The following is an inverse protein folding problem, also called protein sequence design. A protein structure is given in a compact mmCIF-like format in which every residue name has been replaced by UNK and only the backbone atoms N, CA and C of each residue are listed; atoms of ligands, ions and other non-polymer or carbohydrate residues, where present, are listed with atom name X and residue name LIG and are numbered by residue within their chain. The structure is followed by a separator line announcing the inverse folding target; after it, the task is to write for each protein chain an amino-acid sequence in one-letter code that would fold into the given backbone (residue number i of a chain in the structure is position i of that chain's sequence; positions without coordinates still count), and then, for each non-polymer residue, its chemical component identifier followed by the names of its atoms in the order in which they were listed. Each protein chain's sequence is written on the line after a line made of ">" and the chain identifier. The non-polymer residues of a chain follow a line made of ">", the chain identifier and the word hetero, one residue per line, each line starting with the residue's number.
data_IF_104250240613
#
_entry.id   IF_104250240613
#
_cell.length_a   1.000
_cell.length_b   1.000
_cell.length_c   1.000
_cell.angle_alpha   90.00
_cell.angle_beta   90.00
_cell.angle_gamma   90.00
#
_symmetry.space_group_name_H-M   'P 1'
#
loop_
_entity.id
_entity.type
_entity.pdbx_description
1 polymer ?
#
# COMPACT_ATOMS: atom_id res chain seq x y z
N UNK A 1 -3.92 -9.04 -24.72
CA UNK A 1 -2.78 -9.45 -23.44
C UNK A 1 -3.50 -10.00 -22.09
N UNK A 2 -2.92 -10.96 -21.44
CA UNK A 2 -4.02 -11.04 -20.49
C UNK A 2 -3.71 -10.08 -19.45
N UNK A 3 -4.71 -9.77 -18.46
CA UNK A 3 -5.18 -8.88 -17.10
C UNK A 3 -3.93 -9.48 -16.15
N UNK A 4 -3.13 -8.01 -15.45
CA UNK A 4 -2.68 -8.92 -14.54
C UNK A 4 -3.44 -8.05 -13.21
N UNK A 5 -3.37 -8.82 -12.22
CA UNK A 5 -4.24 -8.28 -11.03
C UNK A 5 -3.89 -8.22 -9.81
N UNK A 6 -3.09 -7.28 -8.98
CA UNK A 6 -2.84 -7.02 -7.87
C UNK A 6 -3.62 -7.02 -6.82
N UNK A 7 -3.76 -7.25 -5.16
CA UNK A 7 -4.47 -7.06 -4.91
C UNK A 7 -3.37 -6.55 -3.62
N UNK A 8 -3.91 -4.95 -2.71
CA UNK A 8 -3.39 -4.01 -1.97
C UNK A 8 -4.33 -4.57 -0.54
N UNK A 9 -3.98 -4.84 0.61
CA UNK A 9 -4.55 -4.67 1.92
C UNK A 9 -3.24 -3.71 2.35
N UNK A 10 -3.68 -3.19 3.66
CA UNK A 10 -3.07 -2.50 4.59
C UNK A 10 -3.95 -2.11 5.93
N UNK A 11 -2.97 -1.76 7.05
CA UNK A 11 -3.57 -1.79 7.86
C UNK A 11 -4.21 -2.78 8.91
N UNK A 12 -3.98 -4.07 9.30
CA UNK A 12 -4.61 -5.32 9.40
C UNK A 12 -4.40 -4.90 11.04
N UNK A 13 -3.85 -4.34 12.01
CA UNK A 13 -3.41 -4.26 12.99
C UNK A 13 -3.73 -5.13 14.22
N UNK A 14 -3.17 -6.10 13.83
CA UNK A 14 -3.25 -7.40 14.79
C UNK A 14 -3.24 -7.07 16.56
N UNK A 15 -4.08 -6.92 17.05
CA UNK A 15 -3.92 -6.65 18.13
C UNK A 15 -5.26 -6.62 18.81
N UNK A 16 -5.96 -4.73 19.88
CA UNK A 16 -7.10 -5.07 20.19
C UNK A 16 -8.15 -4.50 19.12
N UNK A 17 -7.67 -4.11 18.09
CA UNK A 17 -8.57 -3.85 17.23
C UNK A 17 -9.10 -4.76 16.03
N UNK A 18 -8.14 -5.73 15.73
CA UNK A 18 -8.37 -6.30 14.69
C UNK A 18 -9.93 -7.75 14.82
N UNK A 19 -9.94 -7.44 13.70
CA UNK A 19 -11.08 -8.03 13.44
C UNK A 19 -11.44 -9.67 12.96
N UNK A 20 -10.85 -10.90 13.15
CA UNK A 20 -10.69 -11.80 13.16
C UNK A 20 -11.47 -12.14 11.52
N UNK A 21 -13.09 -11.93 12.15
CA UNK A 21 -14.33 -12.59 11.15
C UNK A 21 -14.05 -12.10 10.04
N UNK A 22 -13.60 -10.58 9.24
CA UNK A 22 -13.42 -9.60 8.66
C UNK A 22 -12.36 -10.08 7.49
N UNK A 23 -11.13 -10.42 8.76
CA UNK A 23 -9.81 -10.79 8.09
C UNK A 23 -10.39 -12.45 6.98
N UNK A 24 -10.84 -12.99 7.79
CA UNK A 24 -11.07 -14.35 7.09
C UNK A 24 -12.26 -14.25 5.77
N UNK A 25 -12.94 -13.83 5.97
CA UNK A 25 -13.65 -12.51 4.57
C UNK A 25 -12.56 -12.65 3.28
N UNK A 26 -12.05 -11.37 4.24
CA UNK A 26 -11.00 -11.03 3.36
C UNK A 26 -9.69 -12.14 2.39
N UNK A 27 -9.62 -13.42 3.37
CA UNK A 27 -8.69 -13.95 2.96
C UNK A 27 -9.94 -15.19 1.45
N UNK A 28 -11.06 -15.36 1.96
CA UNK A 28 -11.96 -16.22 1.15
C UNK A 28 -12.16 -15.27 -0.07
N UNK A 29 -11.85 -13.99 -0.03
CA UNK A 29 -12.10 -12.90 -1.35
C UNK A 29 -10.93 -13.26 -2.00
N UNK A 30 -9.88 -12.69 -1.37
CA UNK A 30 -8.77 -12.54 -2.50
C UNK A 30 -8.37 -14.00 -2.67
N UNK A 31 -8.54 -14.93 -1.91
CA UNK A 31 -8.29 -16.42 -2.87
C UNK A 31 -8.93 -16.74 -3.33
N UNK A 32 -10.64 -16.70 -3.67
CA UNK A 32 -11.38 -16.44 -5.17
C UNK A 32 -11.13 -15.82 -6.46
N UNK A 33 -10.27 -14.83 -5.48
CA UNK A 33 -9.87 -13.53 -6.70
C UNK A 33 -8.71 -13.95 -7.77
N UNK A 34 -8.12 -15.08 -6.95
CA UNK A 34 -6.34 -15.51 -7.49
C UNK A 34 -5.55 -14.44 -8.12
N UNK A 35 -5.46 -13.48 -6.91
CA UNK A 35 -4.49 -12.53 -8.12
C UNK A 35 -2.90 -12.67 -8.14
N UNK A 36 -2.16 -12.15 -9.08
CA UNK A 36 -1.06 -12.33 -9.24
C UNK A 36 0.38 -12.44 -8.19
N UNK A 37 -0.18 -11.16 -7.62
CA UNK A 37 0.37 -11.11 -6.30
C UNK A 37 -0.73 -9.84 -5.23
N UNK A 38 0.02 -10.37 -4.29
CA UNK A 38 -0.82 -9.40 -2.81
C UNK A 38 0.31 -8.51 -2.66
N UNK A 39 0.20 -7.36 -2.25
CA UNK A 39 0.86 -6.33 -1.47
C UNK A 39 0.33 -5.56 -0.17
N UNK A 40 0.72 -5.75 0.44
CA UNK A 40 0.72 -5.33 2.29
C UNK A 40 1.21 -4.11 2.44
N UNK A 41 1.02 -2.96 2.89
CA UNK A 41 1.15 -1.46 2.78
C UNK A 41 1.53 -1.49 4.34
N UNK A 42 1.46 -2.41 5.15
CA UNK A 42 1.95 -2.20 6.26
C UNK A 42 1.23 -2.05 7.17
N UNK A 43 1.54 -1.79 9.03
CA UNK A 43 0.53 -1.84 9.53
C UNK A 43 0.21 -3.40 10.23
N UNK A 44 0.95 -4.35 10.14
CA UNK A 44 0.67 -5.16 10.23
C UNK A 44 0.01 -5.62 12.00
N UNK A 45 0.82 -5.10 12.71
CA UNK A 45 0.92 -5.15 14.42
C UNK A 45 -0.28 -3.81 14.75
N UNK A 46 -0.68 -3.67 16.12
CA UNK A 46 -1.16 -2.88 16.45
C UNK A 46 0.52 -2.22 17.61
N UNK A 47 1.19 -2.93 17.67
CA UNK A 47 2.22 -2.45 19.23
C UNK A 47 3.63 -3.13 18.63
N UNK A 48 3.92 -3.75 17.41
CA UNK A 48 5.18 -4.08 17.52
C UNK A 48 5.42 -5.21 18.04
N UNK A 49 5.14 -6.24 18.80
CA UNK A 49 4.96 -7.51 19.58
C UNK A 49 4.93 -8.25 18.79
N UNK A 50 6.19 -9.23 19.47
CA UNK A 50 6.08 -10.43 19.02
C UNK A 50 5.58 -11.38 18.57
N UNK A 51 4.21 -11.75 19.24
CA UNK A 51 3.07 -12.43 19.52
C UNK A 51 1.94 -11.90 17.88
N UNK A 52 1.99 -11.07 17.95
CA UNK A 52 1.33 -9.97 17.14
C UNK A 52 1.67 -10.35 15.67
N UNK A 53 3.33 -9.77 15.78
CA UNK A 53 3.90 -11.39 14.50
C UNK A 53 3.66 -12.16 14.25
N UNK A 54 3.92 -13.08 15.29
CA UNK A 54 3.48 -14.36 15.23
C UNK A 54 2.23 -15.13 14.51
N UNK A 55 1.10 -14.13 15.42
CA UNK A 55 -0.24 -14.47 14.86
C UNK A 55 -0.23 -13.32 13.28
N UNK A 56 -0.42 -12.17 13.27
CA UNK A 56 -0.44 -11.66 11.84
C UNK A 56 0.38 -12.47 10.40
N UNK A 57 1.75 -13.21 10.76
CA UNK A 57 2.31 -14.17 9.71
C UNK A 57 1.49 -15.34 9.72
N UNK A 58 0.69 -15.70 10.75
CA UNK A 58 -0.58 -16.90 10.10
C UNK A 58 -1.22 -16.68 9.63
N UNK A 59 -1.87 -15.47 9.67
CA UNK A 59 -2.76 -15.03 9.42
C UNK A 59 -2.57 -14.89 7.81
N UNK A 60 -1.29 -14.07 7.37
CA UNK A 60 -0.67 -13.67 5.85
C UNK A 60 -0.73 -15.49 5.34
N UNK A 61 -0.55 -16.63 5.93
CA UNK A 61 0.06 -17.85 5.18
C UNK A 61 -1.18 -18.37 5.21
N UNK A 62 -2.52 -17.83 5.76
CA UNK A 62 -3.90 -18.66 4.69
C UNK A 62 -3.65 -18.14 3.37
N UNK A 63 -3.58 -17.03 2.91
CA UNK A 63 -3.37 -16.76 1.59
C UNK A 63 -2.99 -17.72 0.25
N UNK A 64 -3.48 -17.88 -0.65
CA UNK A 64 -2.95 -18.91 -1.51
C UNK A 64 -2.16 -18.36 -2.70
N UNK A 65 -2.29 -17.35 -2.41
CA UNK A 65 -1.23 -16.33 -3.35
C UNK A 65 -0.03 -16.90 -3.05
N UNK A 66 1.18 -16.89 -4.20
CA UNK A 66 2.89 -17.19 -3.80
C UNK A 66 3.33 -15.85 -3.67
N UNK A 67 2.99 -15.17 -4.40
CA UNK A 67 3.52 -13.43 -4.48
C UNK A 67 2.75 -12.95 -3.72
N UNK A 68 3.81 -12.82 -2.03
CA UNK A 68 3.13 -11.98 -1.03
C UNK A 68 4.40 -10.84 -1.00
N UNK A 69 4.45 -9.32 -0.75
CA UNK A 69 4.93 -8.52 -0.70
C UNK A 69 4.09 -7.66 0.73
N UNK A 70 5.14 -7.80 1.85
CA UNK A 70 5.12 -7.09 3.03
C UNK A 70 5.59 -6.10 3.12
N UNK A 71 5.29 -4.85 3.85
CA UNK A 71 5.95 -3.45 4.06
C UNK A 71 5.24 -3.61 5.37
N UNK A 72 6.46 -2.55 5.68
CA UNK A 72 6.28 -2.59 7.50
C UNK A 72 5.39 -0.92 7.72
N UNK A 73 4.42 -0.67 8.63
CA UNK A 73 4.03 0.66 9.02
C UNK A 73 4.61 1.39 10.09
N UNK A 74 4.49 2.27 10.32
CA UNK A 74 4.77 2.71 11.79
C UNK A 74 4.39 2.19 13.17
N UNK A 75 3.32 1.19 13.14
CA UNK A 75 3.03 0.29 14.29
C UNK A 75 3.97 -0.75 14.57
N UNK A 76 4.53 -1.20 13.26
CA UNK A 76 5.33 -2.57 13.09
C UNK A 76 6.67 -2.10 13.72
N UNK A 77 6.84 -0.95 13.82
CA UNK A 77 8.00 -0.36 14.41
C UNK A 77 7.89 0.38 15.71
N UNK A 78 7.19 0.12 16.23
CA UNK A 78 6.65 0.61 17.71
C UNK A 78 8.05 -0.38 18.77
N UNK A 79 8.26 -0.06 19.67
CA UNK A 79 9.23 -0.54 20.57
C UNK A 79 10.46 -1.29 20.00
N UNK A 80 10.49 -2.55 19.97
CA UNK A 80 11.54 -3.41 19.19
C UNK A 80 11.02 -4.00 18.37
N UNK A 81 9.71 -3.54 18.01
CA UNK A 81 9.02 -3.88 16.97
C UNK A 81 9.41 -4.42 14.92
N UNK A 82 10.83 -3.07 14.53
CA UNK A 82 11.78 -3.09 13.72
C UNK A 82 12.78 -4.02 13.98
N UNK A 83 12.94 -4.53 14.74
CA UNK A 83 13.72 -5.84 14.58
C UNK A 83 13.28 -7.26 14.33
N UNK A 84 11.91 -7.27 15.53
CA UNK A 84 10.91 -8.39 14.63
C UNK A 84 10.80 -8.53 13.73
N UNK A 85 10.08 -7.38 13.15
CA UNK A 85 9.71 -7.51 11.64
C UNK A 85 10.82 -8.36 10.77
N UNK A 86 11.62 -7.84 10.75
CA UNK A 86 12.68 -8.81 9.75
C UNK A 86 13.23 -10.32 9.88
N UNK A 87 12.71 -10.81 11.18
CA UNK A 87 12.54 -11.82 11.13
C UNK A 87 11.81 -13.10 10.62
N UNK A 88 10.29 -12.42 10.03
CA UNK A 88 9.63 -12.69 9.76
C UNK A 88 9.17 -12.50 8.04
N UNK A 89 9.77 -10.72 8.06
CA UNK A 89 9.77 -10.39 6.16
C UNK A 89 10.87 -10.22 5.54
N UNK A 90 11.18 -9.88 4.12
CA UNK A 90 12.13 -9.12 3.86
C UNK A 90 12.49 -8.05 4.35
N UNK A 91 13.83 -7.66 3.91
CA UNK A 91 14.31 -6.12 3.94
C UNK A 91 13.05 -4.92 3.10
N UNK A 92 13.28 -3.60 3.97
CA UNK A 92 11.86 -2.86 2.82
C UNK A 92 12.37 -2.12 2.12
N UNK A 93 13.24 -2.52 1.36
CA UNK A 93 13.88 -1.81 -0.07
C UNK A 93 13.93 -3.34 -1.10
N UNK A 94 13.27 -3.86 -1.58
CA UNK A 94 13.03 -4.54 -2.89
C UNK A 94 12.51 -4.22 -4.22
N UNK A 95 13.05 -4.78 -5.15
CA UNK A 95 11.91 -5.27 -6.81
C UNK A 95 11.40 -6.36 -6.88
N UNK A 96 10.38 -6.10 -7.31
CA UNK A 96 9.73 -7.61 -7.99
C UNK A 96 9.27 -7.36 -9.43
N UNK A 97 9.80 -7.81 -10.08
CA UNK A 97 9.56 -7.94 -11.33
C UNK A 97 8.34 -9.00 -12.35
N UNK A 98 7.49 -8.52 -12.41
CA UNK A 98 6.63 -8.99 -13.40
C UNK A 98 6.25 -8.71 -14.85
N UNK A 99 5.51 -9.65 -15.95
CA UNK A 99 5.61 -9.19 -17.07
C UNK A 99 4.86 -7.87 -17.52
N UNK A 100 3.60 -7.18 -16.51
CA UNK A 100 3.58 -6.49 -17.38
C UNK A 100 3.77 -5.23 -16.31
N UNK A 101 4.93 -5.26 -14.92
CA UNK A 101 4.40 -4.70 -14.02
C UNK A 101 5.99 -4.81 -13.19
N UNK A 102 6.26 -3.21 -12.84
CA UNK A 102 7.85 -3.55 -11.94
C UNK A 102 7.32 -2.80 -10.23
N UNK A 103 7.45 -3.88 -9.29
CA UNK A 103 6.95 -3.18 -8.48
C UNK A 103 8.45 -2.83 -7.11
N UNK A 104 8.44 -1.61 -6.86
CA UNK A 104 9.98 -1.24 -5.90
C UNK A 104 9.21 -0.92 -4.06
N UNK A 105 9.33 -1.63 -3.31
CA UNK A 105 9.17 -1.46 -1.92
C UNK A 105 9.94 -0.45 -1.50
N UNK A 106 9.40 0.51 -0.70
CA UNK A 106 10.01 2.02 -0.04
C UNK A 106 9.68 1.55 1.35
N UNK A 107 10.72 1.19 2.45
CA UNK A 107 10.40 1.51 3.88
C UNK A 107 10.70 2.97 3.90
N UNK A 108 9.06 3.86 4.64
CA UNK A 108 9.05 4.56 5.42
C UNK A 108 8.94 5.11 6.76
N UNK A 109 9.01 3.75 7.86
CA UNK A 109 8.55 3.86 8.92
C UNK A 109 10.02 3.37 9.49
N UNK A 110 10.18 4.71 10.69
CA UNK A 110 10.94 4.64 11.47
C UNK A 110 10.66 4.13 13.24
N UNK A 111 11.74 3.55 13.88
CA UNK A 111 11.59 3.57 14.71
C UNK A 111 10.74 3.97 16.17
N UNK A 112 9.58 4.34 16.77
CA UNK A 112 8.99 4.58 17.72
C UNK A 112 8.80 6.27 16.75
N UNK A 113 8.48 6.25 16.06
CA UNK A 113 7.62 7.45 15.15
C UNK A 113 6.58 6.96 14.07
N UNK A 114 5.94 8.25 14.68
CA UNK A 114 4.60 8.21 13.69
C UNK A 114 4.72 8.78 12.00
N UNK A 115 5.75 9.34 12.20
CA UNK A 115 6.40 10.08 11.08
C UNK A 115 7.30 9.29 10.20
N UNK A 116 6.99 9.26 8.91
CA UNK A 116 7.63 7.97 7.79
C UNK A 116 8.75 9.20 7.14
N UNK A 117 9.25 8.41 6.23
CA UNK A 117 10.69 9.01 5.82
C UNK A 117 11.38 8.21 5.08
N UNK A 118 11.44 8.49 3.37
CA UNK A 118 11.96 7.31 2.32
C UNK A 118 13.53 7.68 2.51
N UNK A 119 14.17 8.76 2.81
CA UNK A 119 15.34 9.48 2.76
C UNK A 119 15.64 9.42 1.39
N UNK A 120 17.23 10.16 1.30
CA UNK A 120 17.68 10.20 0.05
C UNK A 120 18.10 8.82 -0.81
N UNK A 121 19.19 8.11 -0.07
CA UNK A 121 19.52 7.08 -0.13
C UNK A 121 18.61 6.08 -0.77
N UNK A 122 17.18 5.88 -0.56
CA UNK A 122 16.01 5.43 -0.90
C UNK A 122 15.33 5.82 -2.53
N UNK A 123 15.47 7.60 -2.59
CA UNK A 123 15.14 7.71 -3.50
C UNK A 123 16.12 7.62 -4.32
N UNK A 124 17.32 7.88 -4.07
CA UNK A 124 18.51 7.59 -4.94
C UNK A 124 18.21 6.20 -5.91
N UNK A 125 18.34 5.20 -5.35
CA UNK A 125 17.70 4.20 -5.69
C UNK A 125 16.69 3.33 -6.30
N UNK A 126 15.73 3.79 -6.43
CA UNK A 126 14.32 4.09 -7.04
C UNK A 126 14.67 4.79 -8.16
N UNK A 127 15.19 6.17 -8.47
CA UNK A 127 15.70 6.83 -9.53
C UNK A 127 16.95 5.59 -10.25
N UNK A 128 17.58 4.92 -9.95
CA UNK A 128 18.36 4.29 -10.51
C UNK A 128 18.41 2.58 -10.92
N UNK A 129 17.23 2.45 -10.32
CA UNK A 129 16.50 1.25 -10.31
C UNK A 129 15.94 0.99 -11.95
N UNK A 130 14.72 2.16 -11.40
CA UNK A 130 13.27 2.58 -12.34
C UNK A 130 14.09 3.12 -13.76
N UNK A 131 15.71 3.32 -14.07
CA UNK A 131 15.75 3.82 -15.46
C UNK A 131 16.04 2.59 -16.22
N UNK A 132 16.43 1.64 -15.78
CA UNK A 132 16.68 0.20 -16.83
C UNK A 132 15.16 -0.09 -17.38
N UNK A 133 13.85 0.25 -16.42
CA UNK A 133 12.42 -0.06 -17.27
C UNK A 133 11.68 1.14 -17.87
N UNK A 134 13.03 2.06 -18.41
CA UNK A 134 12.70 3.52 -19.33
C UNK A 134 13.29 2.70 -20.96
N UNK A 135 14.32 1.76 -20.99
CA UNK A 135 14.97 1.54 -22.04
C UNK A 135 14.26 0.30 -23.01
N UNK A 136 14.44 0.61 -24.65
CA UNK A 136 13.30 0.13 -25.58
C UNK A 136 12.80 -1.69 -25.22
N UNK A 137 14.04 -2.32 -24.67
CA UNK A 137 13.22 -3.56 -24.11
C UNK A 137 12.46 -3.49 -22.69
N UNK A 138 12.07 -2.79 -21.85
CA UNK A 138 11.24 -3.01 -21.22
C UNK A 138 10.10 -1.20 -21.28
N UNK A 139 9.67 -1.04 -22.50
CA UNK A 139 8.89 0.47 -22.22
C UNK A 139 7.56 0.13 -21.73
N UNK A 140 6.97 -0.98 -21.83
CA UNK A 140 5.33 -1.25 -21.56
C UNK A 140 4.83 -1.65 -20.17
N UNK A 141 6.08 -1.97 -19.53
CA UNK A 141 5.96 -2.38 -17.86
C UNK A 141 5.38 -1.70 -16.67
N UNK A 142 4.26 -1.44 -16.25
CA UNK A 142 3.58 -0.31 -15.24
C UNK A 142 4.76 -0.55 -14.21
N UNK A 143 5.15 0.71 -13.77
CA UNK A 143 6.13 1.44 -12.65
C UNK A 143 4.95 1.18 -11.46
N UNK A 144 5.18 0.51 -10.07
CA UNK A 144 4.36 0.70 -8.97
C UNK A 144 5.53 1.20 -7.90
N UNK A 145 5.02 2.30 -7.73
CA UNK A 145 5.76 2.69 -5.92
C UNK A 145 4.87 2.23 -4.83
N UNK A 146 5.19 0.59 -4.15
CA UNK A 146 4.68 0.31 -3.09
C UNK A 146 5.70 0.99 -1.43
N UNK A 147 4.55 2.04 -0.57
CA UNK A 147 5.05 2.69 1.44
C UNK A 147 3.73 2.20 1.82
N UNK A 148 4.29 2.78 2.97
CA UNK A 148 3.35 2.41 4.25
C UNK A 148 2.56 4.44 3.96
N UNK A 149 3.66 5.33 4.07
CA UNK A 149 2.77 6.59 4.60
C UNK A 149 2.60 6.97 3.39
N UNK A 150 1.98 8.06 3.88
CA UNK A 150 0.89 9.14 2.74
C UNK A 150 2.59 10.25 2.04
N UNK A 151 2.25 9.80 0.64
CA UNK A 151 3.18 10.62 -0.47
C UNK A 151 2.54 11.93 -0.13
N UNK A 152 1.02 12.48 -0.64
CA UNK A 152 0.36 13.46 -0.57
C UNK A 152 -0.55 13.57 0.46
N UNK A 153 -0.65 14.54 1.25
CA UNK A 153 -2.07 14.49 2.27
C UNK A 153 -3.51 13.91 1.65
N UNK A 154 -4.45 13.59 2.30
CA UNK A 154 -6.04 13.66 1.88
C UNK A 154 -7.09 14.47 2.85
N UNK A 155 -7.75 15.35 1.82
CA UNK A 155 -8.31 16.19 2.35
C UNK A 155 -9.51 15.25 4.13
N UNK A 156 -9.57 16.49 5.48
CA UNK A 156 -10.22 16.14 6.68
C UNK A 156 -9.12 15.30 7.66
N UNK A 157 -8.18 14.90 7.11
CA UNK A 157 -7.37 13.54 8.30
C UNK A 157 -5.90 14.25 8.40
N UNK A 158 -6.40 15.68 8.39
CA UNK A 158 -4.81 16.76 9.17
C UNK A 158 -3.56 16.94 8.34
N UNK A 159 -2.70 17.48 8.78
CA UNK A 159 -1.36 17.42 7.94
C UNK A 159 -0.22 16.37 8.68
N UNK A 160 -0.74 16.69 9.78
CA UNK A 160 0.88 16.53 10.89
C UNK A 160 0.99 14.56 11.21
N UNK A 161 1.93 14.45 10.36
CA UNK A 161 2.43 12.91 11.06
C UNK A 161 1.63 12.01 9.75
N UNK A 162 1.16 12.67 8.12
CA UNK A 162 0.47 11.54 7.84
C UNK A 162 1.34 11.37 6.53
N UNK A 163 2.22 12.80 6.02
CA UNK A 163 3.02 12.68 4.92
C UNK A 163 4.29 12.64 5.22
N UNK A 164 5.01 11.58 4.64
CA UNK A 164 6.92 11.53 5.22
C UNK A 164 7.03 13.05 4.86
N UNK A 165 8.79 12.99 5.34
CA UNK A 165 9.02 14.28 5.91
C UNK A 165 9.71 14.77 4.76
N UNK A 166 10.07 13.75 3.98
CA UNK A 166 11.13 14.23 2.15
C UNK A 166 9.65 13.88 1.10
N UNK A 167 8.42 14.61 1.21
CA UNK A 167 7.69 14.46 0.62
C UNK A 167 7.98 14.92 -1.18
N UNK A 168 8.22 15.89 -0.82
CA UNK A 168 8.69 17.05 -2.13
C UNK A 168 9.78 16.30 -3.06
N UNK A 169 10.88 15.52 -2.66
CA UNK A 169 11.86 14.88 -2.91
C UNK A 169 11.42 13.51 -3.31
N UNK A 170 10.65 12.82 -2.64
CA UNK A 170 9.90 11.52 -3.00
C UNK A 170 8.93 12.13 -4.42
N UNK A 171 8.41 12.23 -4.31
CA UNK A 171 7.25 12.77 -5.55
C UNK A 171 8.42 13.19 -6.89
N UNK A 172 9.37 14.43 -6.47
CA UNK A 172 10.31 14.81 -7.77
C UNK A 172 11.04 13.30 -8.14
N UNK A 173 11.23 12.67 -7.15
CA UNK A 173 12.12 11.46 -8.14
C UNK A 173 11.01 10.09 -8.49
N UNK A 174 9.38 10.27 -7.95
CA UNK A 174 8.61 9.55 -8.64
C UNK A 174 8.22 10.08 -10.05
N UNK A 175 7.87 11.41 -10.65
CA UNK A 175 7.88 11.79 -11.64
C UNK A 175 8.77 11.93 -12.63
N UNK A 176 10.21 12.46 -12.13
CA UNK A 176 11.64 11.83 -12.99
C UNK A 176 11.82 10.49 -13.58
N UNK A 177 10.67 9.50 -12.72
CA UNK A 177 11.29 8.08 -12.82
C UNK A 177 9.73 7.63 -14.31
N UNK A 178 8.71 8.51 -14.09
CA UNK A 178 8.07 8.09 -14.73
C UNK A 178 7.04 7.02 -14.16
N UNK A 179 6.98 7.48 -13.21
CA UNK A 179 6.35 6.09 -11.82
C UNK A 179 4.67 6.06 -12.36
N UNK A 180 3.98 4.89 -12.47
CA UNK A 180 2.61 5.42 -13.23
C UNK A 180 1.49 5.16 -12.06
N UNK A 181 2.32 4.53 -10.61
CA UNK A 181 1.41 4.40 -9.50
C UNK A 181 1.81 4.37 -8.07
N UNK A 182 1.77 5.02 -7.14
CA UNK A 182 1.93 4.92 -5.80
C UNK A 182 1.23 4.60 -4.99
N UNK A 183 1.13 3.31 -4.52
CA UNK A 183 0.38 2.46 -3.34
C UNK A 183 0.37 2.71 -1.61
N UNK A 184 -0.20 2.90 -1.30
CA UNK A 184 0.27 3.49 0.36
C UNK A 184 -1.06 3.18 1.64
N UNK A 185 -1.04 3.10 2.62
CA UNK A 185 -2.03 2.79 3.78
C UNK A 185 -1.79 3.83 4.86
N UNK A 186 -1.64 3.55 5.93
CA UNK A 186 -1.55 4.36 6.87
C UNK A 186 -2.74 5.23 7.54
N UNK A 187 -3.27 5.85 6.85
CA UNK A 187 -4.38 6.73 7.28
C UNK A 187 -6.13 6.12 7.27
N UNK A 188 -6.04 4.67 6.90
CA UNK A 188 -7.36 3.90 7.13
C UNK A 188 -8.72 4.87 6.01
N UNK A 189 -7.57 6.03 5.17
CA UNK A 189 -9.15 6.35 4.41
C UNK A 189 -8.75 6.41 3.45
N UNK A 190 -9.68 5.25 2.34
CA UNK A 190 -9.69 4.82 0.62
C UNK A 190 -9.15 6.04 0.16
N UNK A 191 -8.42 6.56 -0.84
CA UNK A 191 -8.43 8.27 -1.37
C UNK A 191 -7.55 8.09 -2.87
N UNK A 192 -7.81 8.61 -3.56
CA UNK A 192 -6.78 8.56 -5.15
C UNK A 192 -6.54 10.22 -5.80
N UNK A 193 -5.33 10.41 -5.87
CA UNK A 193 -4.96 11.54 -6.81
C UNK A 193 -4.17 11.50 -8.14
N UNK A 194 -4.90 12.25 -8.44
CA UNK A 194 -4.11 11.84 -10.28
C UNK A 194 -3.51 13.30 -10.38
N UNK A 195 -1.86 13.11 -10.97
CA UNK A 195 -1.13 13.73 -11.31
C UNK A 195 -0.26 13.72 -12.90
N UNK A 196 -1.23 14.01 -13.51
CA UNK A 196 -0.73 14.01 -14.78
C UNK A 196 -0.87 12.35 -15.09
N UNK A 197 0.44 11.61 -15.14
CA UNK A 197 0.36 10.00 -15.73
C UNK A 197 0.53 9.58 -14.37
N UNK A 198 0.89 9.76 -13.21
CA UNK A 198 1.02 9.55 -11.89
C UNK A 198 -0.35 9.58 -11.27
N UNK A 199 -0.57 8.25 -10.50
CA UNK A 199 -1.88 7.91 -9.73
C UNK A 199 -0.97 7.73 -8.21
N UNK A 200 -1.80 7.89 -7.64
CA UNK A 200 -1.43 7.46 -6.09
C UNK A 200 -2.47 7.22 -5.27
N UNK A 201 -2.59 6.07 -5.10
CA UNK A 201 -3.69 5.59 -4.41
C UNK A 201 -3.46 4.97 -2.96
N UNK A 202 -4.72 5.22 -1.93
CA UNK A 202 -4.32 4.95 -0.57
C UNK A 202 -5.23 4.16 -0.24
N UNK A 203 -5.44 3.28 0.22
CA UNK A 203 -5.94 1.90 1.36
C UNK A 203 -6.75 2.35 2.55
N UNK A 204 -8.02 1.72 2.30
CA UNK A 204 -8.71 1.57 3.59
C UNK A 204 -7.85 0.75 4.66
N UNK A 205 -8.36 0.62 6.38
CA UNK A 205 -8.39 -0.41 6.62
C UNK A 205 -8.63 -1.77 6.67
N UNK A 206 -7.85 -3.06 6.18
CA UNK A 206 -8.30 -4.25 5.86
C UNK A 206 -9.36 -4.95 6.86
N UNK A 207 -9.10 -4.73 8.29
CA UNK A 207 -9.18 -5.74 9.14
C UNK A 207 -9.94 -5.40 10.36
N UNK A 208 -9.03 -3.89 10.51
CA UNK A 208 -9.22 -2.77 11.55
C UNK A 208 -10.60 -2.40 12.24
N UNK A 209 -10.98 -2.08 13.43
CA UNK A 209 -11.81 -0.95 13.76
C UNK A 209 -11.49 0.19 14.06
N UNK A 210 -10.13 0.90 13.37
CA UNK A 210 -9.76 1.56 13.74
C UNK A 210 -10.24 2.65 12.26
N UNK A 211 -11.30 3.18 12.38
CA UNK A 211 -11.66 3.90 11.16
C UNK A 211 -11.61 5.33 11.10
N UNK A 212 -11.42 5.85 10.08
CA UNK A 212 -10.56 7.53 9.94
C UNK A 212 -11.52 8.14 8.95
N UNK A 213 -12.63 8.48 9.04
CA UNK A 213 -13.48 9.17 8.68
C UNK A 213 -14.30 8.46 7.69
N UNK A 214 -14.17 6.76 7.05
CA UNK A 214 -14.64 6.04 6.39
C UNK A 214 -14.78 4.92 7.14
N UNK A 215 -16.27 4.04 7.23
CA UNK A 215 -16.13 3.28 8.34
C UNK A 215 -16.53 2.06 7.79
N UNK A 216 -15.76 1.45 6.35
CA UNK A 216 -15.69 0.23 6.23
C UNK A 216 -14.28 -0.51 6.06
N UNK A 217 -14.48 -1.63 6.41
CA UNK A 217 -13.43 -2.77 6.07
C UNK A 217 -13.10 -2.81 4.75
N UNK A 218 -11.68 -2.22 3.55
CA UNK A 218 -11.70 -2.55 2.72
C UNK A 218 -9.87 -2.77 2.08
N UNK A 219 -10.46 -3.13 0.92
CA UNK A 219 -9.00 -3.49 0.39
C UNK A 219 -8.90 -2.84 -1.06
N UNK A 220 -7.64 -2.60 -1.71
CA UNK A 220 -7.87 -2.12 -3.14
C UNK A 220 -7.35 -3.24 -4.31
N UNK A 221 -7.88 -3.13 -5.35
CA UNK A 221 -7.53 -4.14 -6.47
C UNK A 221 -6.94 -3.17 -7.21
N UNK A 222 -5.75 -3.45 -7.96
CA UNK A 222 -5.18 -2.44 -8.93
C UNK A 222 -5.06 -3.40 -10.08
N UNK A 223 -5.58 -3.09 -11.24
CA UNK A 223 -5.79 -3.49 -12.55
C UNK A 223 -4.93 -3.30 -13.39
N UNK A 224 -3.70 -4.57 -13.92
CA UNK A 224 -3.04 -3.65 -15.35
C UNK A 224 -4.03 -4.52 -16.50
N UNK A 225 -3.81 -3.10 -17.73
CA UNK A 225 -4.24 -3.89 -18.64
C UNK A 225 -3.91 -2.68 -19.78
N UNK A 226 -3.06 -3.27 -21.18
CA UNK A 226 -2.68 -2.67 -22.03
C UNK A 226 -2.01 -1.21 -22.03
N UNK A 227 -1.19 -1.64 -21.05
CA UNK A 227 -0.08 -0.46 -19.99
C UNK A 227 -0.69 0.53 -19.42
N UNK A 228 -2.17 0.44 -18.96
CA UNK A 228 -2.62 1.31 -17.89
C UNK A 228 -2.98 0.52 -16.21
N UNK A 229 -2.60 1.21 -15.19
CA UNK A 229 -3.49 0.80 -14.31
C UNK A 229 -4.62 1.15 -13.62
N UNK A 230 -5.09 0.62 -13.27
CA UNK A 230 -6.33 1.47 -12.42
C UNK A 230 -6.63 0.62 -11.84
N UNK A 231 -7.55 1.14 -10.23
CA UNK A 231 -7.34 1.24 -8.98
C UNK A 231 -8.93 0.92 -8.75
N UNK A 232 -9.19 -0.31 -8.62
CA UNK A 232 -10.80 -0.38 -7.56
C UNK A 232 -10.81 -0.63 -6.31
N UNK A 233 -11.93 -0.15 -5.38
CA UNK A 233 -11.93 -0.07 -4.26
C UNK A 233 -13.04 -1.96 -3.83
N UNK A 234 -12.66 -2.60 -2.47
CA UNK A 234 -13.62 -3.56 -2.26
C UNK A 234 -13.91 -3.45 -0.98
N UNK A 235 -14.89 -3.34 -1.39
CA UNK A 235 -15.70 -3.26 0.31
C UNK A 235 -15.73 -4.87 0.81
N UNK A 236 -14.90 -5.13 1.97
CA UNK A 236 -15.37 -6.48 2.87
C UNK A 236 -16.52 -7.01 2.60
N UNK A 237 -17.11 -8.28 2.26
CA UNK A 237 -18.32 -8.80 2.22
C UNK A 237 -19.30 -8.00 1.20
N UNK A 238 -18.98 -6.77 0.56
CA UNK A 238 -19.43 -5.89 -0.14
C UNK A 238 -19.12 -5.63 -1.69
N UNK A 239 -19.84 -4.69 -1.97
CA UNK A 239 -19.57 -4.57 -3.94
C UNK A 239 -17.97 -4.01 -4.16
N UNK A 240 -17.64 -3.85 -5.06
CA UNK A 240 -16.12 -3.56 -5.61
C UNK A 240 -16.65 -2.31 -6.67
N UNK A 241 -16.39 -1.22 -6.51
CA UNK A 241 -16.31 -0.21 -7.44
C UNK A 241 -14.89 0.77 -7.64
N UNK A 242 -15.30 1.39 -8.45
CA UNK A 242 -13.95 2.18 -8.89
C UNK A 242 -13.14 3.16 -7.57
N UNK A 243 -11.74 2.85 -7.09
CA UNK A 243 -11.55 4.06 -6.31
C UNK A 243 -11.65 5.56 -6.29
N UNK A 244 -12.22 5.81 -7.73
CA UNK A 244 -12.52 7.14 -8.17
C UNK A 244 -13.62 7.64 -7.53
N UNK A 245 -14.92 6.70 -7.91
CA UNK A 245 -16.22 6.72 -7.30
C UNK A 245 -16.37 7.26 -5.89
N UNK A 246 -15.63 6.77 -5.00
CA UNK A 246 -15.46 7.01 -3.42
C UNK A 246 -14.97 8.61 -3.54
N UNK A 247 -13.59 8.88 -4.23
CA UNK A 247 -13.29 10.08 -3.94
C UNK A 247 -14.57 11.49 -4.23
N UNK A 248 -15.12 11.12 -5.70
CA UNK A 248 -16.40 12.14 -6.22
C UNK A 248 -17.24 11.85 -5.35
N UNK A 249 -17.90 11.44 -4.38
CA UNK A 249 -18.71 11.20 -2.97
C UNK A 249 -18.57 11.93 -2.11
N UNK A 250 -17.48 12.41 -1.83
CA UNK A 250 -16.31 13.55 -0.55
C UNK A 250 -16.23 14.82 -1.21
N UNK A 251 -16.36 14.94 -3.12
CA UNK A 251 -16.57 16.44 -3.77
C UNK A 251 -17.05 17.00 -3.12
N UNK A 252 -18.65 17.18 -2.68
CA UNK A 252 -19.24 18.07 -2.33
C UNK A 252 -18.73 19.16 -1.27
N UNK A 253 -18.24 18.61 -0.25
CA UNK A 253 -17.50 18.72 0.74
C UNK A 253 -16.05 20.29 0.60
N UNK A 254 -15.52 20.12 -0.73
CA UNK A 254 -14.91 20.85 -1.06
C UNK A 254 -14.92 22.17 -2.11
N UNK A 255 -16.16 21.93 -2.37
CA UNK A 255 -17.19 23.01 -3.06
C UNK A 255 -17.45 24.52 -2.18
N UNK A 256 -17.25 24.27 -0.98
CA UNK A 256 -18.03 25.11 0.35
C UNK A 256 -17.29 25.89 1.20
#
# INVERSE_FOLDING_TARGET
>A
MEKMQLVQLSDIHVGSFFKQQVFDTVVEEVNKLNPDAIIITGDLTDEGLLFQFEYANAQIKKFTCSNIIVLAGNHDYRHTGYLVFKKFFPSKQQIYEFNDAVILTLGTARPDRDEGEVGYRQNLWMENSLRIYGSDNNKDKIKIIAMHHHLIGIPDTGTDKIIITDAGDTLRSCLQSKVDLVICGHKHRPWVWNLGTLQIAYAGTTSSTRYRGFFENSYNIVNIKDGKASVDIKIVGGKRTSLSEIVEKYRPYLET
#
